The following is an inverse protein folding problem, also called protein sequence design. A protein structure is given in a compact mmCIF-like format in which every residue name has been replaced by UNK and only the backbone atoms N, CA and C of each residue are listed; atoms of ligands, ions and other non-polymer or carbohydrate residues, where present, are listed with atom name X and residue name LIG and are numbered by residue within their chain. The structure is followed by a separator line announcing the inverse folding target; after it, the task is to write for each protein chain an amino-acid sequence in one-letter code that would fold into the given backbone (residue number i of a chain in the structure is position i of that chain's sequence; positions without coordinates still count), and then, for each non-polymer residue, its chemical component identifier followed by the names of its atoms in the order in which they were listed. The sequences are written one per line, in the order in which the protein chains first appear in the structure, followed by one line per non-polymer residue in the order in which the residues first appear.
data_IF_289991009004
#
_entry.id   IF_289991009004
#
_cell.length_a   1.000
_cell.length_b   1.000
_cell.length_c   1.000
_cell.angle_alpha   90.00
_cell.angle_beta   90.00
_cell.angle_gamma   90.00
#
_symmetry.space_group_name_H-M   'P 1'
#
loop_
_entity.id
_entity.type
_entity.pdbx_description
1 polymer ?
#
# COMPACT_ATOMS: atom_id res chain seq x y z
N UNK A 1 30.54 44.67 -35.44
CA UNK A 1 29.72 45.21 -35.29
C UNK A 1 28.93 44.62 -34.00
N UNK A 2 29.09 45.06 -32.81
CA UNK A 2 28.84 44.52 -31.31
C UNK A 2 28.96 45.36 -29.66
N UNK A 3 27.49 46.34 -29.65
CA UNK A 3 26.93 46.57 -28.75
C UNK A 3 25.80 46.72 -28.53
N UNK A 4 24.93 45.27 -28.93
CA UNK A 4 23.68 44.96 -28.70
C UNK A 4 23.28 44.08 -27.92
N UNK A 5 24.23 42.71 -26.64
CA UNK A 5 23.55 42.00 -26.94
C UNK A 5 24.17 41.82 -24.94
N UNK A 6 24.50 42.65 -24.54
CA UNK A 6 25.08 42.95 -23.00
C UNK A 6 23.48 43.62 -22.32
N UNK A 7 22.52 44.02 -22.48
CA UNK A 7 21.91 45.31 -22.01
C UNK A 7 20.35 43.94 -21.81
N UNK A 8 20.39 43.13 -22.73
CA UNK A 8 19.49 42.22 -23.08
C UNK A 8 19.31 41.26 -21.47
N UNK A 9 20.46 40.69 -21.73
CA UNK A 9 20.36 39.49 -20.33
C UNK A 9 20.07 40.14 -18.82
N UNK A 10 20.41 41.75 -18.65
CA UNK A 10 20.40 42.31 -17.63
C UNK A 10 19.82 42.47 -17.17
N UNK A 11 18.49 43.38 -18.01
CA UNK A 11 16.54 43.53 -17.89
C UNK A 11 15.72 41.91 -17.60
N UNK A 12 16.50 41.22 -17.80
CA UNK A 12 15.46 39.82 -17.86
C UNK A 12 15.84 38.83 -16.86
N UNK A 13 17.11 39.42 -16.11
CA UNK A 13 17.48 39.13 -14.79
C UNK A 13 16.96 39.88 -13.82
N UNK A 14 16.96 41.25 -13.82
CA UNK A 14 16.10 42.49 -13.18
C UNK A 14 14.54 41.74 -12.79
N UNK A 15 13.71 41.33 -14.31
CA UNK A 15 12.56 41.06 -13.92
C UNK A 15 12.08 39.58 -13.38
N UNK A 16 13.01 38.32 -13.75
CA UNK A 16 12.84 37.36 -13.11
C UNK A 16 12.69 37.56 -11.91
N UNK A 17 13.85 38.63 -11.02
CA UNK A 17 14.10 38.86 -9.57
C UNK A 17 12.61 39.64 -8.80
N UNK A 18 12.23 40.42 -9.85
CA UNK A 18 10.95 41.62 -9.60
C UNK A 18 9.70 40.28 -9.15
N UNK A 19 9.61 39.34 -10.27
CA UNK A 19 8.69 38.70 -10.08
C UNK A 19 8.74 37.51 -9.11
N UNK A 20 10.11 37.02 -8.49
CA UNK A 20 10.16 36.33 -7.05
C UNK A 20 9.92 37.06 -5.96
N UNK A 21 10.08 38.15 -6.15
CA UNK A 21 9.88 38.97 -4.65
C UNK A 21 8.42 39.48 -4.81
N UNK A 22 7.85 39.49 -5.87
CA UNK A 22 6.30 40.18 -5.79
C UNK A 22 5.72 38.74 -5.37
N UNK A 23 5.99 37.30 -5.43
CA UNK A 23 5.60 35.98 -5.01
C UNK A 23 5.90 35.66 -4.50
N UNK A 24 6.77 36.29 -3.09
CA UNK A 24 6.75 35.94 -2.00
C UNK A 24 6.22 36.98 -0.94
N UNK A 25 5.88 38.55 -1.14
CA UNK A 25 4.86 39.00 -1.14
C UNK A 25 3.44 38.50 -0.93
N UNK A 26 3.19 37.99 -1.89
CA UNK A 26 1.91 37.31 -2.53
C UNK A 26 1.82 36.40 -0.96
N UNK A 27 2.69 35.54 -0.98
CA UNK A 27 3.05 34.20 -0.42
C UNK A 27 2.71 34.79 1.28
N UNK A 28 3.28 35.94 1.53
CA UNK A 28 3.54 36.29 3.34
C UNK A 28 1.87 36.84 3.07
N UNK A 29 1.58 37.59 2.33
CA UNK A 29 0.25 38.56 2.88
C UNK A 29 -1.05 36.95 2.89
N UNK A 30 -0.58 35.85 2.25
CA UNK A 30 -1.68 34.61 2.09
C UNK A 30 -1.37 33.87 3.22
N UNK A 31 -0.15 33.85 4.11
CA UNK A 31 -0.30 33.24 5.40
C UNK A 31 -0.41 34.14 6.18
N UNK A 32 -0.38 35.45 6.11
CA UNK A 32 -1.01 36.97 7.08
C UNK A 32 -2.57 36.18 7.29
N UNK A 33 -3.40 36.31 6.02
CA UNK A 33 -4.50 35.73 6.15
C UNK A 33 -5.13 34.53 6.32
N UNK A 34 -4.47 33.36 6.52
CA UNK A 34 -4.91 32.52 6.80
C UNK A 34 -4.47 32.01 8.54
N UNK A 35 -3.61 32.89 9.20
CA UNK A 35 -3.57 32.80 10.39
C UNK A 35 -4.37 34.14 11.05
N UNK A 36 -5.44 35.00 10.60
CA UNK A 36 -6.41 35.82 11.44
C UNK A 36 -7.62 35.07 10.77
N UNK A 37 -7.84 34.16 10.10
CA UNK A 37 -8.64 33.13 9.99
C UNK A 37 -9.14 32.38 10.72
N UNK A 38 -8.42 31.38 10.94
CA UNK A 38 -7.52 30.19 12.12
C UNK A 38 -8.11 31.28 13.31
N UNK A 39 -7.31 32.12 13.67
CA UNK A 39 -8.03 32.69 15.00
C UNK A 39 -8.97 33.38 15.61
N UNK A 40 -9.88 33.77 14.30
CA UNK A 40 -11.56 33.94 14.54
C UNK A 40 -12.31 32.54 14.57
N UNK A 41 -11.84 31.54 14.15
CA UNK A 41 -12.44 30.31 14.14
C UNK A 41 -12.38 29.47 15.51
N UNK A 42 -11.14 30.22 16.48
CA UNK A 42 -10.71 29.56 17.45
C UNK A 42 -11.46 30.15 18.98
N UNK A 43 -11.80 31.18 18.98
CA UNK A 43 -12.88 32.29 19.37
C UNK A 43 -14.37 31.86 19.65
N UNK A 44 -15.26 31.02 18.60
CA UNK A 44 -16.00 30.62 18.90
C UNK A 44 -16.27 29.49 19.86
N UNK A 45 -15.65 28.49 19.91
CA UNK A 45 -16.28 27.35 21.08
C UNK A 45 -15.48 26.89 21.89
N UNK A 46 -16.65 27.47 22.87
CA UNK A 46 -16.86 27.44 24.59
C UNK A 46 -16.53 26.23 24.38
N UNK A 47 -16.22 25.32 26.02
CA UNK A 47 -16.50 23.80 26.56
C UNK A 47 -17.90 23.86 27.38
N UNK A 48 -18.59 22.79 27.26
CA UNK A 48 -19.25 22.54 28.14
C UNK A 48 -18.69 20.89 28.95
N UNK A 49 -18.23 20.31 30.10
CA UNK A 49 -18.19 19.43 30.55
C UNK A 49 -19.74 18.66 31.69
N UNK A 50 -19.67 17.59 31.87
CA UNK A 50 -21.19 16.96 32.12
C UNK A 50 -21.69 16.82 33.09
N UNK A 51 -22.56 16.46 33.58
CA UNK A 51 -23.62 16.49 34.87
C UNK A 51 -24.01 14.75 34.44
N UNK A 52 -24.27 14.26 35.78
CA UNK A 52 -25.02 12.89 35.94
C UNK A 52 -25.78 13.27 37.32
N UNK A 53 -27.30 12.54 37.02
CA UNK A 53 -28.20 12.62 37.70
C UNK A 53 -29.80 11.33 37.01
N UNK A 54 -29.73 10.72 38.34
CA UNK A 54 -29.71 9.53 38.64
C UNK A 54 -31.63 8.94 39.16
N UNK A 55 -31.93 8.03 38.87
CA UNK A 55 -32.48 7.00 39.70
C UNK A 55 -34.19 7.38 39.20
N UNK A 56 -35.30 6.61 39.24
CA UNK A 56 -35.39 5.56 39.45
C UNK A 56 -37.04 4.61 39.23
N UNK A 57 -37.04 3.69 39.39
CA UNK A 57 -38.44 2.80 38.90
C UNK A 57 -39.11 2.11 37.98
N UNK A 58 -38.69 0.82 37.56
CA UNK A 58 -39.62 -0.23 38.07
C UNK A 58 -41.33 0.07 37.14
N UNK A 59 -41.72 -1.23 36.72
CA UNK A 59 -41.24 -2.45 36.58
C UNK A 59 -42.10 -3.50 35.69
N UNK A 60 -42.56 -4.58 35.00
CA UNK A 60 -41.26 -5.98 35.17
C UNK A 60 -41.57 -6.89 34.09
N UNK A 61 -41.71 -8.32 34.27
CA UNK A 61 -41.94 -9.42 33.20
C UNK A 61 -41.67 -9.64 32.25
N UNK A 62 -41.33 -10.57 31.29
CA UNK A 62 -40.79 -12.02 31.50
C UNK A 62 -40.30 -12.27 30.30
N UNK A 63 -38.37 -12.94 30.81
CA UNK A 63 -38.74 -14.43 30.10
C UNK A 63 -39.27 -15.14 29.54
N UNK A 64 -39.37 -15.52 28.17
CA UNK A 64 -38.97 -17.55 28.38
C UNK A 64 -37.66 -17.34 27.14
N UNK A 65 -37.64 -18.49 26.77
CA UNK A 65 -35.38 -19.08 26.54
C UNK A 65 -35.95 -20.02 25.73
N UNK A 66 -35.09 -20.71 25.36
CA UNK A 66 -34.83 -21.66 24.22
C UNK A 66 -34.20 -20.98 22.69
N UNK A 67 -32.78 -21.60 22.43
CA UNK A 67 -32.23 -22.67 22.31
C UNK A 67 -32.31 -23.69 21.63
N UNK A 68 -31.49 -23.52 20.70
CA UNK A 68 -31.12 -24.20 19.41
C UNK A 68 -29.54 -24.62 19.05
N UNK A 69 -29.19 -25.90 18.49
CA UNK A 69 -28.08 -26.69 18.81
C UNK A 69 -26.64 -26.67 17.87
N UNK A 70 -25.86 -27.12 17.77
CA UNK A 70 -25.00 -26.90 16.77
C UNK A 70 -24.79 -28.25 15.52
N UNK A 71 -24.43 -27.95 14.83
CA UNK A 71 -23.14 -29.06 13.97
C UNK A 71 -23.38 -28.31 12.39
N UNK A 72 -21.90 -28.56 11.65
CA UNK A 72 -20.96 -29.30 11.90
C UNK A 72 -19.87 -28.99 11.46
N UNK A 73 -18.50 -28.59 11.81
CA UNK A 73 -17.62 -27.96 11.41
C UNK A 73 -16.52 -29.11 10.71
N UNK A 74 -16.81 -29.11 9.21
CA UNK A 74 -15.22 -30.10 8.79
C UNK A 74 -14.09 -29.50 9.24
N UNK A 75 -13.15 -30.24 8.98
CA UNK A 75 -11.27 -29.92 9.07
C UNK A 75 -11.20 -29.44 7.89
N UNK A 76 -10.45 -28.27 7.68
CA UNK A 76 -9.64 -28.12 6.78
C UNK A 76 -7.89 -27.48 7.61
N UNK A 77 -7.25 -28.60 7.21
CA UNK A 77 -6.10 -28.95 7.40
C UNK A 77 -5.20 -28.34 7.14
N UNK A 78 -4.90 -27.14 7.26
CA UNK A 78 -3.47 -25.97 6.81
C UNK A 78 -1.98 -26.88 5.80
N UNK A 79 -2.75 -27.05 4.17
CA UNK A 79 -1.71 -27.98 3.99
C UNK A 79 -0.61 -26.83 3.52
N UNK A 80 0.99 -27.18 3.75
CA UNK A 80 1.70 -26.80 3.63
C UNK A 80 2.09 -26.63 2.20
N UNK A 81 2.06 -24.81 1.59
CA UNK A 81 2.55 -24.50 0.79
C UNK A 81 2.76 -24.77 -0.99
N UNK A 82 4.00 -26.40 -0.51
CA UNK A 82 4.57 -26.27 -1.42
C UNK A 82 4.49 -26.85 -3.10
N UNK A 83 2.95 -26.99 -3.25
CA UNK A 83 2.70 -27.87 -4.13
C UNK A 83 1.00 -26.57 -4.72
N UNK A 84 0.39 -25.40 -4.48
CA UNK A 84 -0.19 -25.06 -5.26
C UNK A 84 0.63 -23.77 -6.25
N UNK A 85 0.24 -24.55 -7.80
CA UNK A 85 0.70 -23.84 -8.36
C UNK A 85 0.45 -22.70 -9.07
N UNK A 86 -0.27 -22.06 -8.38
CA UNK A 86 -1.19 -20.55 -8.34
C UNK A 86 -0.50 -19.83 -7.33
N UNK A 87 0.65 -20.21 -6.95
CA UNK A 87 1.69 -19.68 -5.19
C UNK A 87 2.96 -19.65 -6.01
N UNK A 88 4.07 -18.27 -5.41
CA UNK A 88 5.26 -18.69 -5.68
C UNK A 88 5.87 -18.11 -4.23
N UNK A 89 7.12 -18.56 -4.09
CA UNK A 89 7.68 -18.31 -2.40
C UNK A 89 7.64 -17.08 -2.48
N UNK A 90 7.53 -16.35 -1.47
CA UNK A 90 8.52 -15.30 -1.08
C UNK A 90 9.96 -14.92 -1.76
N UNK A 91 10.89 -16.10 -0.91
CA UNK A 91 11.91 -15.91 -0.91
C UNK A 91 12.33 -15.89 -2.22
N UNK A 92 11.83 -16.64 -3.27
CA UNK A 92 11.86 -16.70 -4.80
C UNK A 92 11.58 -15.23 -5.76
N UNK A 93 11.05 -14.55 -4.93
CA UNK A 93 10.48 -13.54 -5.66
C UNK A 93 11.58 -12.24 -5.22
N UNK A 94 11.63 -12.22 -3.85
CA UNK A 94 12.71 -11.40 -3.24
C UNK A 94 14.13 -11.26 -4.09
N UNK A 95 14.68 -12.83 -3.91
CA UNK A 95 15.69 -12.96 -4.30
C UNK A 95 15.79 -12.77 -6.21
N UNK A 96 14.87 -12.82 -7.20
CA UNK A 96 14.46 -12.56 -8.37
C UNK A 96 15.08 -11.31 -8.42
N UNK A 97 14.14 -10.53 -7.66
CA UNK A 97 14.34 -8.69 -7.53
C UNK A 97 15.83 -8.29 -7.69
N UNK A 98 16.22 -8.85 -6.21
CA UNK A 98 17.82 -8.77 -6.08
C UNK A 98 18.37 -8.83 -7.08
N UNK A 99 18.74 -9.71 -7.59
CA UNK A 99 19.66 -10.25 -8.99
C UNK A 99 19.33 -9.30 -9.53
N UNK A 100 17.85 -9.08 -10.17
CA UNK A 100 17.63 -7.94 -11.56
C UNK A 100 17.92 -6.71 -11.33
N UNK A 101 17.93 -6.17 -9.65
CA UNK A 101 17.83 -4.66 -9.34
C UNK A 101 19.58 -4.35 -9.43
N UNK A 102 20.15 -5.49 -9.42
CA UNK A 102 21.91 -5.40 -9.52
C UNK A 102 22.45 -5.88 -10.91
N UNK A 103 21.57 -5.83 -11.99
CA UNK A 103 22.16 -5.83 -13.18
C UNK A 103 22.30 -7.42 -13.61
N UNK A 104 21.70 -8.69 -13.07
CA UNK A 104 21.84 -9.80 -13.12
C UNK A 104 21.39 -10.12 -13.99
N UNK A 105 21.54 -11.50 -14.41
CA UNK A 105 20.54 -12.26 -15.05
C UNK A 105 19.86 -13.05 -13.88
N UNK A 106 18.09 -12.89 -13.16
CA UNK A 106 17.66 -13.55 -12.21
C UNK A 106 17.74 -15.09 -12.69
N UNK A 107 17.93 -16.13 -11.40
CA UNK A 107 17.59 -17.31 -10.96
C UNK A 107 16.27 -17.28 -11.37
N UNK A 108 15.76 -18.41 -12.28
CA UNK A 108 14.35 -18.82 -12.79
C UNK A 108 13.64 -17.53 -13.67
N UNK A 109 15.02 -17.05 -14.56
CA UNK A 109 14.35 -16.06 -16.17
C UNK A 109 14.57 -17.38 -16.48
N UNK A 110 13.34 -18.48 -17.18
CA UNK A 110 13.40 -19.61 -17.97
C UNK A 110 12.58 -19.57 -18.84
N UNK A 111 11.89 -18.24 -19.09
CA UNK A 111 11.12 -17.73 -20.79
C UNK A 111 9.52 -17.81 -20.23
N UNK A 112 9.39 -18.42 -19.13
CA UNK A 112 7.88 -18.21 -18.60
C UNK A 112 7.53 -17.09 -18.47
N UNK A 113 6.20 -16.63 -18.96
CA UNK A 113 5.70 -15.23 -18.12
C UNK A 113 5.04 -15.62 -16.98
N UNK A 114 5.04 -14.94 -15.80
CA UNK A 114 4.39 -15.16 -14.81
C UNK A 114 4.27 -13.35 -14.23
N UNK A 115 2.65 -13.17 -13.78
CA UNK A 115 2.29 -11.60 -13.35
C UNK A 115 1.96 -12.11 -12.25
N UNK A 116 2.41 -11.00 -11.15
CA UNK A 116 1.91 -10.87 -9.90
C UNK A 116 1.24 -9.65 -9.54
N UNK A 117 0.01 -9.69 -9.97
CA UNK A 117 -0.77 -8.55 -9.14
C UNK A 117 -0.24 -8.25 -7.77
N UNK A 118 -0.50 -7.20 -7.85
CA UNK A 118 0.23 -6.31 -6.27
C UNK A 118 -0.71 -5.05 -6.10
N UNK A 119 -1.08 -4.86 -4.60
CA UNK A 119 -1.87 -3.66 -4.28
C UNK A 119 -1.29 -3.30 -2.92
N UNK A 120 -1.22 -2.17 -2.43
CA UNK A 120 -0.21 -1.67 -1.30
C UNK A 120 -1.42 -0.67 -1.02
N UNK A 121 -1.50 -0.34 0.39
CA UNK A 121 -1.99 0.58 1.28
C UNK A 121 -3.57 0.45 1.40
N UNK A 122 -3.93 -0.77 1.29
CA UNK A 122 -5.29 -1.47 1.39
C UNK A 122 -5.54 -2.03 3.24
N UNK A 123 -6.95 -2.13 3.51
CA UNK A 123 -7.64 -2.20 2.26
C UNK A 123 -8.80 -0.89 2.47
N UNK A 124 -9.36 -0.34 1.37
CA UNK A 124 -10.08 0.55 1.24
C UNK A 124 -11.56 0.23 0.83
N UNK A 125 -12.78 0.99 1.91
CA UNK A 125 -14.37 0.65 1.81
C UNK A 125 -14.41 0.99 0.19
N UNK A 126 -14.34 1.65 -0.53
CA UNK A 126 -14.32 2.33 -1.82
C UNK A 126 -13.72 1.66 -2.64
N UNK A 127 -12.32 1.13 -2.66
CA UNK A 127 -11.64 0.43 -3.97
C UNK A 127 -11.52 -0.61 -4.12
N UNK A 128 -11.11 -1.49 -2.89
CA UNK A 128 -11.15 -3.03 -2.43
C UNK A 128 -11.71 -3.16 -3.02
N UNK A 129 -13.38 -3.32 -2.88
CA UNK A 129 -14.19 -4.10 -2.96
C UNK A 129 -13.88 -3.65 -4.30
N UNK A 130 -13.77 -3.38 -5.36
CA UNK A 130 -14.56 -2.89 -6.94
C UNK A 130 -13.19 -4.28 -7.39
N UNK A 131 -11.81 -4.14 -6.90
CA UNK A 131 -10.58 -4.59 -7.24
C UNK A 131 -11.03 -5.76 -7.07
N UNK A 132 -11.66 -6.43 -5.48
CA UNK A 132 -12.01 -7.93 -5.80
C UNK A 132 -12.99 -8.38 -7.00
N UNK A 133 -13.98 -7.75 -7.09
CA UNK A 133 -15.48 -8.20 -8.06
C UNK A 133 -14.56 -8.15 -9.33
N UNK A 134 -13.45 -7.79 -9.66
CA UNK A 134 -12.62 -7.24 -11.10
C UNK A 134 -12.03 -8.73 -11.01
N UNK A 135 -11.25 -8.87 -9.72
CA UNK A 135 -10.02 -10.12 -9.97
C UNK A 135 -11.10 -11.48 -10.28
N UNK A 136 -12.09 -11.65 -9.74
CA UNK A 136 -12.88 -12.29 -9.43
C UNK A 136 -14.02 -12.98 -10.71
N UNK A 137 -14.01 -11.81 -11.22
CA UNK A 137 -14.88 -11.91 -12.28
C UNK A 137 -13.55 -12.14 -13.88
N UNK A 138 -12.56 -11.81 -13.37
CA UNK A 138 -11.07 -12.17 -14.43
C UNK A 138 -10.60 -13.53 -14.12
N UNK A 139 -11.26 -14.18 -12.84
CA UNK A 139 -10.39 -15.32 -11.96
C UNK A 139 -9.21 -15.44 -12.31
N UNK A 140 -8.75 -14.16 -11.58
CA UNK A 140 -7.03 -13.98 -11.39
C UNK A 140 -7.04 -14.07 -10.37
N UNK A 141 -5.72 -14.28 -9.18
CA UNK A 141 -5.70 -13.89 -7.93
C UNK A 141 -4.46 -13.15 -8.00
N UNK A 142 -4.31 -12.45 -7.05
CA UNK A 142 -3.55 -10.85 -6.55
C UNK A 142 -2.92 -11.02 -4.76
N UNK A 143 -1.98 -10.48 -4.53
CA UNK A 143 -1.23 -10.19 -3.30
C UNK A 143 -1.99 -9.15 -3.02
N UNK A 144 -2.32 -8.38 -1.80
CA UNK A 144 -2.26 -7.89 -0.86
C UNK A 144 -1.63 -7.27 0.09
N UNK A 145 -0.85 -6.00 0.30
CA UNK A 145 0.33 -5.50 0.97
C UNK A 145 -0.70 -4.64 2.04
N UNK A 146 -1.04 -5.19 3.25
CA UNK A 146 -2.02 -4.52 4.57
C UNK A 146 -1.86 -3.84 5.09
N UNK A 147 -1.91 -2.51 5.47
CA UNK A 147 -1.67 -1.80 6.25
C UNK A 147 -3.01 -1.66 7.41
N UNK A 148 -1.93 -1.88 8.81
CA UNK A 148 -3.07 -2.70 9.51
C UNK A 148 -3.55 -1.57 10.14
N UNK A 149 -3.06 -0.42 10.59
CA UNK A 149 -4.59 0.88 10.82
C UNK A 149 -6.05 0.53 10.14
N UNK A 150 -5.35 0.67 8.98
CA UNK A 150 -6.40 0.30 7.81
C UNK A 150 -7.31 -0.60 7.81
N UNK A 151 -6.74 -1.87 8.25
CA UNK A 151 -7.63 -3.33 8.26
C UNK A 151 -8.19 -3.53 9.48
N UNK A 152 -8.15 -2.64 10.61
CA UNK A 152 -8.37 -2.62 11.94
C UNK A 152 -9.31 -0.99 12.22
N UNK A 153 -9.92 -0.25 10.95
CA UNK A 153 -10.37 0.94 11.04
C UNK A 153 -11.94 0.42 11.64
N UNK A 154 -12.41 -0.32 11.12
CA UNK A 154 -14.10 -0.35 11.50
C UNK A 154 -14.34 -1.57 10.51
N UNK A 155 -15.71 -2.16 10.71
CA UNK A 155 -15.66 -3.93 10.45
C UNK A 155 -16.26 -3.64 8.88
N UNK A 156 -16.28 -3.01 8.47
CA UNK A 156 -16.41 -3.28 6.95
C UNK A 156 -14.71 -3.66 6.15
N UNK A 157 -14.06 -2.73 7.02
CA UNK A 157 -12.62 -2.91 6.38
C UNK A 157 -11.71 -4.52 7.17
N UNK A 158 -12.39 -4.91 8.26
CA UNK A 158 -12.20 -6.20 8.61
C UNK A 158 -12.54 -7.06 7.90
N UNK A 159 -13.69 -6.98 7.51
CA UNK A 159 -14.50 -8.22 6.73
C UNK A 159 -14.11 -7.91 5.03
N UNK A 160 -13.37 -7.01 4.52
CA UNK A 160 -12.85 -6.96 3.17
C UNK A 160 -11.32 -7.73 3.34
N UNK A 161 -10.56 -7.56 4.90
CA UNK A 161 -9.36 -8.67 4.80
C UNK A 161 -9.79 -10.28 4.68
N UNK A 162 -10.61 -10.37 5.41
CA UNK A 162 -11.78 -11.51 5.46
C UNK A 162 -12.10 -12.49 3.89
N UNK A 163 -12.28 -11.32 3.35
CA UNK A 163 -13.09 -11.48 1.85
C UNK A 163 -11.56 -11.81 0.42
N UNK A 164 -10.46 -11.11 1.07
CA UNK A 164 -9.18 -11.22 0.38
C UNK A 164 -8.78 -12.63 0.53
N UNK A 165 -8.78 -13.16 1.67
CA UNK A 165 -8.43 -14.76 1.90
C UNK A 165 -9.52 -15.45 1.42
N UNK A 166 -10.62 -15.36 1.84
CA UNK A 166 -11.93 -15.91 1.05
C UNK A 166 -12.17 -16.67 -0.16
N UNK A 167 -11.72 -15.55 -1.08
CA UNK A 167 -11.54 -15.18 -2.43
C UNK A 167 -10.11 -16.00 -3.05
N UNK A 168 -9.20 -15.82 -2.41
CA UNK A 168 -8.10 -17.10 -2.30
C UNK A 168 -6.59 -16.37 -3.26
N UNK A 169 -6.64 -15.12 -2.16
CA UNK A 169 -5.71 -13.55 -2.67
C UNK A 169 -4.81 -14.58 -1.68
N UNK A 170 -3.47 -13.74 -1.74
CA UNK A 170 -2.54 -13.73 -0.37
C UNK A 170 -2.69 -12.51 0.03
N UNK A 171 -2.18 -12.21 1.44
CA UNK A 171 -1.88 -11.16 1.89
C UNK A 171 -0.23 -10.96 2.44
N UNK A 172 0.43 -10.12 2.32
CA UNK A 172 1.28 -9.39 3.08
C UNK A 172 1.37 -8.36 3.72
N UNK A 173 2.48 -7.62 4.85
CA UNK A 173 2.17 -7.00 5.79
C UNK A 173 3.16 -5.70 5.02
N UNK A 174 2.19 -4.72 4.97
CA UNK A 174 2.75 -3.13 4.84
C UNK A 174 3.20 -2.28 6.02
N UNK A 175 3.34 -3.02 7.25
CA UNK A 175 3.59 -2.06 8.29
C UNK A 175 2.64 -1.67 8.72
N UNK A 176 2.09 -1.21 10.22
CA UNK A 176 0.51 -1.36 10.95
C UNK A 176 0.68 0.35 10.17
N UNK A 177 1.17 1.75 10.38
CA UNK A 177 0.40 2.76 10.47
C UNK A 177 1.34 3.52 8.88
N UNK A 178 1.89 3.08 8.29
CA UNK A 178 2.94 3.46 6.86
C UNK A 178 3.62 4.90 6.97
N UNK A 179 4.11 4.85 8.38
CA UNK A 179 4.17 6.39 8.78
C UNK A 179 6.01 6.74 8.26
N UNK A 180 6.24 6.93 7.59
CA UNK A 180 7.64 7.03 7.04
C UNK A 180 8.50 8.23 8.44
N UNK A 181 7.53 9.19 9.04
CA UNK A 181 8.48 9.88 9.97
C UNK A 181 9.16 8.81 11.09
N UNK A 182 8.44 7.58 11.79
CA UNK A 182 8.45 6.64 12.33
C UNK A 182 8.96 5.83 12.39
N UNK A 183 9.05 5.26 10.71
CA UNK A 183 9.86 3.94 10.34
C UNK A 183 11.12 4.33 9.71
N UNK A 184 11.45 5.59 9.22
CA UNK A 184 12.71 6.47 8.96
C UNK A 184 13.19 7.57 9.52
N UNK A 185 13.26 7.27 10.78
CA UNK A 185 13.47 9.06 12.04
C UNK A 185 14.59 9.38 10.51
N UNK A 186 15.00 11.24 10.55
CA UNK A 186 15.28 11.94 9.82
C UNK A 186 16.03 11.23 8.58
N UNK A 187 15.02 10.21 8.17
CA UNK A 187 15.29 9.90 6.86
C UNK A 187 16.47 8.84 6.59
N UNK A 188 16.71 7.89 8.02
CA UNK A 188 17.32 7.22 7.91
C UNK A 188 16.97 6.01 8.77
N UNK A 189 16.81 4.90 8.39
CA UNK A 189 16.15 3.44 8.78
C UNK A 189 16.37 3.10 10.40
N UNK A 190 15.15 2.62 11.02
CA UNK A 190 15.39 2.16 12.37
C UNK A 190 14.78 1.01 12.03
N UNK A 191 15.74 -0.08 12.76
CA UNK A 191 15.08 -1.45 12.47
C UNK A 191 14.06 -1.89 13.27
N UNK A 192 14.25 -1.20 14.15
CA UNK A 192 13.64 -1.72 15.62
C UNK A 192 11.60 -0.99 15.69
N UNK A 193 11.89 0.08 14.91
CA UNK A 193 10.61 0.91 14.57
C UNK A 193 9.87 0.25 13.59
N UNK A 194 10.85 -0.37 12.47
CA UNK A 194 10.09 -0.71 11.53
C UNK A 194 9.52 -2.30 11.80
N UNK A 195 10.15 -3.13 12.81
CA UNK A 195 10.15 -4.34 13.23
C UNK A 195 8.76 -4.33 13.95
N UNK A 196 8.64 -3.22 15.23
CA UNK A 196 7.16 -3.10 15.83
C UNK A 196 6.05 -2.68 14.90
N UNK A 197 6.43 -2.02 13.82
CA UNK A 197 5.33 -1.68 12.80
C UNK A 197 5.26 -3.45 11.93
N UNK A 198 5.68 -3.81 11.98
CA UNK A 198 5.65 -5.24 11.60
C UNK A 198 4.76 -6.38 12.63
N UNK A 199 5.66 -6.46 13.23
CA UNK A 199 4.91 -7.52 14.73
C UNK A 199 3.14 -6.62 15.16
N UNK A 200 3.26 -5.52 15.06
CA UNK A 200 1.98 -4.88 15.01
C UNK A 200 0.78 -5.37 14.66
N UNK A 201 1.28 -4.77 13.05
CA UNK A 201 0.27 -5.56 11.93
C UNK A 201 -0.24 -7.29 11.82
N UNK A 202 0.95 -7.93 12.17
CA UNK A 202 0.61 -9.48 12.39
C UNK A 202 -0.23 -9.57 13.13
N UNK A 203 0.45 -8.98 14.54
CA UNK A 203 -0.95 -8.95 15.33
C UNK A 203 -2.89 -8.57 14.97
N UNK A 204 -2.84 -7.02 14.47
CA UNK A 204 -3.69 -6.61 13.51
C UNK A 204 -4.71 -8.48 13.07
N UNK A 205 -3.59 -8.25 11.71
CA UNK A 205 -4.22 -9.64 10.58
C UNK A 205 -4.76 -10.49 11.69
N UNK A 206 -3.44 -11.56 12.55
CA UNK A 206 -4.03 -12.28 13.74
C UNK A 206 -5.63 -12.22 14.28
N UNK A 207 -6.11 -11.14 14.68
CA UNK A 207 -7.15 -10.49 15.44
C UNK A 207 -8.21 -10.90 14.35
N UNK A 208 -8.20 -10.65 12.99
CA UNK A 208 -8.99 -10.63 11.96
C UNK A 208 -9.38 -11.89 11.24
N UNK A 209 -8.16 -12.58 11.13
CA UNK A 209 -8.39 -14.21 10.59
C UNK A 209 -8.12 -15.04 11.27
N UNK A 210 -7.61 -15.19 12.69
CA UNK A 210 -7.45 -16.28 13.65
C UNK A 210 -5.80 -16.32 13.46
N UNK A 211 -5.34 -17.32 14.93
CA UNK A 211 -4.09 -17.33 15.48
C UNK A 211 -3.23 -17.59 14.07
N UNK A 212 -3.96 -18.65 13.70
CA UNK A 212 -3.48 -19.62 12.25
C UNK A 212 -2.73 -18.44 11.77
N UNK A 213 -3.25 -17.66 11.38
CA UNK A 213 -2.85 -16.50 10.03
C UNK A 213 -1.23 -16.14 10.37
N UNK A 214 -0.55 -16.03 9.30
CA UNK A 214 0.75 -15.92 9.29
C UNK A 214 1.02 -15.31 7.61
N UNK A 215 2.14 -14.29 7.45
CA UNK A 215 2.66 -14.10 6.09
C UNK A 215 3.97 -14.11 6.49
N UNK A 216 4.80 -14.38 5.44
CA UNK A 216 6.19 -13.74 5.46
C UNK A 216 6.69 -12.58 4.93
N UNK A 217 5.34 -12.45 3.68
CA UNK A 217 5.82 -11.27 2.90
C UNK A 217 5.74 -9.80 3.48
N UNK A 218 6.77 -9.23 3.10
CA UNK A 218 6.74 -7.65 3.69
C UNK A 218 6.80 -7.34 2.27
N UNK A 219 6.02 -5.24 2.26
CA UNK A 219 6.51 -4.59 1.69
C UNK A 219 6.83 -3.31 2.36
N UNK A 220 8.00 -2.74 1.98
CA UNK A 220 8.11 -1.12 2.50
C UNK A 220 7.27 -0.18 2.36
N UNK A 221 7.20 0.95 3.15
CA UNK A 221 6.87 2.22 2.56
C UNK A 221 7.36 2.89 1.85
N UNK A 222 7.44 2.86 0.40
CA UNK A 222 8.31 3.74 -0.32
C UNK A 222 9.19 2.90 -1.06
N UNK A 223 9.28 1.18 -0.41
CA UNK A 223 9.27 0.46 -1.32
C UNK A 223 11.46 0.29 -0.69
N UNK A 224 12.03 -0.90 -0.79
CA UNK A 224 13.49 -1.23 -0.32
C UNK A 224 14.63 -0.13 -0.78
N UNK A 225 14.48 -0.40 -2.49
CA UNK A 225 15.40 -0.08 -3.07
C UNK A 225 15.25 1.75 -2.92
N UNK A 226 14.32 2.22 -2.48
CA UNK A 226 14.31 3.83 -1.98
C UNK A 226 14.69 4.25 -0.88
N UNK A 227 15.16 2.79 0.01
CA UNK A 227 15.74 3.24 1.12
C UNK A 227 17.07 2.73 1.39
N UNK A 228 17.53 1.71 0.47
CA UNK A 228 19.09 1.16 0.33
C UNK A 228 19.86 2.19 -0.19
N UNK A 229 19.54 3.23 -1.24
CA UNK A 229 19.66 4.14 -2.08
C UNK A 229 20.16 5.34 -1.26
N UNK A 230 19.45 4.93 0.25
CA UNK A 230 19.22 6.43 0.97
C UNK A 230 20.78 6.06 2.12
N UNK A 231 20.17 4.99 2.86
CA UNK A 231 20.85 4.91 3.90
C UNK A 231 21.07 3.03 3.90
N UNK A 232 22.00 2.57 3.30
CA UNK A 232 22.55 0.86 2.68
C UNK A 232 22.85 0.65 3.85
N UNK A 233 23.57 1.02 4.87
CA UNK A 233 23.92 0.49 6.13
C UNK A 233 22.74 0.47 7.21
N UNK A 234 22.17 1.21 7.07
CA UNK A 234 20.63 0.91 8.40
C UNK A 234 19.42 -0.30 7.30
N UNK A 235 19.51 -0.23 6.03
CA UNK A 235 19.15 -1.06 5.66
C UNK A 235 19.48 -2.70 5.34
N UNK A 236 20.84 -2.93 5.24
CA UNK A 236 21.73 -4.30 5.34
C UNK A 236 21.61 -4.51 6.68
N UNK A 237 21.52 -3.48 8.21
CA UNK A 237 20.75 -4.18 9.34
C UNK A 237 19.09 -4.83 9.23
N UNK A 238 18.45 -3.97 8.69
CA UNK A 238 17.50 -4.47 8.83
C UNK A 238 17.18 -6.10 8.19
N UNK A 239 17.56 -6.11 6.47
CA UNK A 239 18.02 -7.29 5.95
C UNK A 239 18.18 -8.08 6.91
N UNK A 240 18.95 -8.38 7.81
CA UNK A 240 19.74 -9.12 8.45
C UNK A 240 18.94 -10.01 9.25
N UNK A 241 17.73 -8.75 10.35
CA UNK A 241 16.85 -9.57 11.15
C UNK A 241 15.34 -9.84 10.12
N UNK A 242 15.28 -9.11 9.03
CA UNK A 242 14.11 -10.32 8.19
C UNK A 242 14.55 -11.42 8.11
N UNK A 243 15.94 -11.66 7.70
CA UNK A 243 16.17 -12.99 7.28
C UNK A 243 16.25 -14.14 8.45
N UNK A 244 16.50 -13.58 9.83
CA UNK A 244 16.95 -14.14 10.89
C UNK A 244 15.06 -14.39 11.26
N UNK A 245 14.13 -14.08 10.76
CA UNK A 245 13.04 -14.29 11.06
C UNK A 245 11.95 -14.72 9.65
N UNK A 246 12.92 -15.29 8.59
CA UNK A 246 12.18 -15.54 7.67
C UNK A 246 10.97 -14.99 7.06
N UNK A 247 11.19 -13.52 6.71
CA UNK A 247 10.58 -12.37 6.27
C UNK A 247 11.24 -12.20 4.97
N UNK A 248 10.18 -12.18 4.08
CA UNK A 248 11.20 -11.67 2.88
C UNK A 248 10.08 -10.35 2.19
N UNK A 249 11.39 -9.24 2.00
CA UNK A 249 10.42 -8.30 1.11
C UNK A 249 10.81 -7.98 -0.36
N UNK A 250 9.66 -7.50 -0.94
CA UNK A 250 9.22 -7.87 -2.50
C UNK A 250 8.94 -6.22 -2.43
N UNK A 251 9.84 -6.21 -3.37
CA UNK A 251 9.52 -4.33 -3.95
C UNK A 251 8.73 -5.01 -5.33
N UNK A 252 8.88 -4.51 -6.32
CA UNK A 252 8.35 -4.04 -8.09
C UNK A 252 9.22 -4.12 -8.97
N UNK A 253 8.69 -4.39 -9.97
CA UNK A 253 9.63 -3.88 -11.31
C UNK A 253 8.64 -3.80 -12.43
N UNK A 254 7.56 -3.19 -12.68
CA UNK A 254 6.26 -3.32 -13.15
C UNK A 254 5.47 -2.08 -12.27
N UNK A 255 5.55 -0.75 -12.87
CA UNK A 255 4.90 0.30 -12.56
C UNK A 255 3.15 0.98 -13.85
N UNK A 256 2.58 0.92 -12.67
CA UNK A 256 1.59 1.78 -13.11
C UNK A 256 1.38 3.19 -13.09
N UNK A 257 2.41 3.42 -11.96
CA UNK A 257 2.58 4.61 -11.50
C UNK A 257 1.27 5.54 -10.85
N UNK A 258 0.46 5.13 -10.72
CA UNK A 258 -0.83 5.57 -9.75
C UNK A 258 -0.40 6.33 -8.44
N UNK A 259 0.46 6.06 -7.93
CA UNK A 259 1.05 7.23 -6.59
C UNK A 259 2.31 7.89 -7.16
N UNK A 260 2.71 8.08 -8.60
CA UNK A 260 3.60 9.24 -9.05
C UNK A 260 3.10 10.23 -9.74
N UNK A 261 3.68 11.30 -9.18
CA UNK A 261 3.47 12.84 -9.47
C UNK A 261 1.94 13.39 -9.66
N UNK A 262 1.06 13.52 -10.66
CA UNK A 262 -0.08 14.26 -10.86
C UNK A 262 -0.71 13.12 -11.12
N UNK A 263 -2.16 13.14 -10.54
CA UNK A 263 -3.08 11.95 -10.68
C UNK A 263 -3.35 11.91 -12.03
N UNK A 264 -3.69 10.40 -12.23
CA UNK A 264 -3.59 10.22 -13.58
C UNK A 264 -5.29 9.22 -13.73
N UNK A 265 -5.79 9.36 -15.22
CA UNK A 265 -6.79 8.57 -15.61
C UNK A 265 -6.58 6.97 -16.13
N UNK A 266 -7.07 6.32 -15.76
CA UNK A 266 -7.45 4.47 -16.21
C UNK A 266 -6.46 4.41 -17.88
N UNK A 267 -6.66 5.35 -18.60
CA UNK A 267 -5.89 4.97 -20.36
C UNK A 267 -4.52 5.00 -19.87
N UNK A 268 -4.26 6.76 -18.70
CA UNK A 268 -2.02 6.90 -18.74
C UNK A 268 -1.97 6.25 -17.78
N UNK A 269 -2.75 5.15 -16.70
CA UNK A 269 -2.27 4.03 -15.94
C UNK A 269 -1.73 2.70 -16.65
N UNK A 270 -2.73 2.33 -17.73
CA UNK A 270 -2.09 1.56 -18.75
C UNK A 270 -1.05 1.73 -19.49
N UNK A 271 -1.03 3.01 -20.06
CA UNK A 271 0.03 2.82 -20.78
C UNK A 271 1.45 3.30 -20.15
N UNK A 272 1.37 3.45 -18.95
CA UNK A 272 2.76 3.19 -18.03
C UNK A 272 2.80 1.97 -17.64
N UNK A 273 2.00 1.28 -17.30
CA UNK A 273 1.62 -0.59 -17.51
C UNK A 273 2.44 -0.56 -18.14
N UNK A 274 1.75 -0.68 -19.56
CA UNK A 274 2.61 -1.34 -20.77
C UNK A 274 4.21 -0.75 -21.53
N UNK A 275 4.02 0.20 -20.58
CA UNK A 275 5.92 0.17 -21.15
C UNK A 275 6.31 -0.47 -20.15
N UNK A 276 6.36 -0.34 -19.02
CA UNK A 276 6.74 -0.87 -17.78
C UNK A 276 7.08 -2.15 -18.04
N UNK A 277 6.04 -3.39 -18.17
CA UNK A 277 6.12 -4.34 -18.46
C UNK A 277 6.69 -5.15 -19.62
N UNK A 278 7.21 -4.22 -20.47
CA UNK A 278 8.42 -4.73 -21.95
C UNK A 278 9.47 -5.46 -21.60
N UNK A 279 9.48 -7.11 -22.02
CA UNK A 279 10.35 -7.79 -21.52
C UNK A 279 10.81 -8.37 -20.16
N UNK A 280 9.60 -8.11 -19.50
CA UNK A 280 9.49 -8.81 -18.15
C UNK A 280 9.12 -10.43 -18.41
N UNK A 281 9.78 -11.69 -18.30
CA UNK A 281 9.33 -12.75 -17.52
C UNK A 281 8.32 -12.66 -16.35
N UNK A 282 8.89 -12.71 -15.26
CA UNK A 282 8.22 -12.18 -13.67
C UNK A 282 8.04 -10.70 -13.48
N UNK A 283 6.70 -10.29 -13.87
CA UNK A 283 6.38 -9.27 -13.66
C UNK A 283 5.21 -8.88 -12.25
N UNK A 284 6.15 -8.08 -11.46
CA UNK A 284 5.69 -7.84 -10.20
C UNK A 284 5.02 -6.61 -10.38
N UNK A 285 4.12 -6.45 -10.19
CA UNK A 285 3.20 -5.08 -10.47
C UNK A 285 2.97 -4.47 -9.58
N UNK A 286 3.42 -3.00 -9.13
CA UNK A 286 2.96 -2.00 -7.82
C UNK A 286 1.26 -1.53 -8.73
N UNK A 287 0.37 -1.51 -8.03
CA UNK A 287 -1.00 -0.84 -7.65
C UNK A 287 -1.15 -0.40 -6.21
N UNK A 288 -1.89 0.55 -6.22
CA UNK A 288 -2.87 0.55 -4.47
C UNK A 288 -4.17 0.51 -4.53
N UNK A 289 -4.55 0.13 -3.61
CA UNK A 289 -6.28 -0.36 -3.46
C UNK A 289 -6.99 0.64 -2.16
N UNK A 290 -6.05 1.57 -2.18
CA UNK A 290 -6.48 2.92 -0.84
C UNK A 290 -7.63 3.32 -1.77
N UNK A 291 -8.11 4.33 -0.59
CA UNK A 291 -8.86 5.85 -1.18
C UNK A 291 -8.22 6.47 -1.83
N UNK A 292 -9.11 6.99 -3.42
CA UNK A 292 -8.70 7.72 -4.03
C UNK A 292 -7.96 6.90 -5.52
N UNK A 293 -8.30 5.85 -5.46
CA UNK A 293 -7.31 4.99 -6.56
C UNK A 293 -8.47 3.87 -7.13
N UNK A 294 -9.76 4.74 -7.44
CA UNK A 294 -10.34 4.51 -8.15
C UNK A 294 -10.42 4.12 -9.94
N UNK A 295 -9.21 5.09 -10.09
CA UNK A 295 -9.07 4.81 -11.48
C UNK A 295 -7.89 3.87 -11.84
N UNK A 296 -7.10 2.87 -10.66
CA UNK A 296 -6.64 1.90 -10.65
C UNK A 296 -7.52 0.76 -11.14
N UNK A 297 -8.94 0.84 -9.95
CA UNK A 297 -9.72 0.03 -10.27
C UNK A 297 -10.28 -0.37 -11.81
N UNK A 298 -10.58 0.89 -12.49
CA UNK A 298 -11.02 0.99 -13.68
C UNK A 298 -9.90 0.64 -15.03
N UNK A 299 -8.59 0.90 -14.56
CA UNK A 299 -7.48 0.45 -15.17
C UNK A 299 -7.40 -1.27 -15.46
N UNK A 300 -7.70 -2.03 -14.22
CA UNK A 300 -7.10 -3.18 -13.96
C UNK A 300 -7.87 -4.47 -14.82
N UNK A 301 -8.76 -4.40 -15.02
CA UNK A 301 -9.70 -5.21 -16.75
C UNK A 301 -8.64 -4.99 -17.86
N UNK A 302 -8.32 -4.05 -18.23
CA UNK A 302 -7.43 -3.77 -19.39
C UNK A 302 -5.77 -4.31 -19.36
N UNK A 303 -5.21 -4.55 -17.73
CA UNK A 303 -3.99 -4.52 -17.68
C UNK A 303 -4.08 -6.24 -17.52
N UNK A 304 -5.01 -6.66 -16.85
CA UNK A 304 -5.68 -8.39 -16.93
C UNK A 304 -5.72 -9.03 -18.57
N UNK A 305 -6.46 -8.14 -19.41
CA UNK A 305 -6.44 -8.71 -20.34
C UNK A 305 -5.44 -8.37 -21.18
N UNK A 306 -4.43 -7.32 -21.33
CA UNK A 306 -3.02 -7.48 -21.59
C UNK A 306 -2.21 -8.87 -21.49
N UNK A 307 -2.56 -9.10 -19.85
CA UNK A 307 -1.30 -9.68 -19.98
C UNK A 307 -1.83 -11.33 -19.57
N UNK A 308 -3.03 -11.59 -20.04
CA UNK A 308 -3.44 -12.76 -20.59
C UNK A 308 -3.28 -12.68 -22.43
N UNK A 309 -3.50 -11.79 -22.87
CA UNK A 309 -3.47 -11.67 -24.45
C UNK A 309 -1.57 -11.96 -24.71
N UNK A 310 -1.11 -11.76 -23.80
CA UNK A 310 0.49 -11.74 -23.93
C UNK A 310 1.37 -12.90 -23.29
N UNK A 311 0.33 -13.85 -22.80
CA UNK A 311 0.93 -15.12 -22.54
C UNK A 311 1.14 -15.25 -21.12
N UNK A 312 1.14 -14.16 -20.12
CA UNK A 312 1.19 -14.08 -18.70
C UNK A 312 0.49 -15.37 -17.90
N UNK A 313 0.68 -16.64 -16.63
CA UNK A 313 -0.11 -16.82 -15.81
C UNK A 313 0.09 -15.78 -14.90
N UNK A 314 -0.72 -16.21 -14.15
CA UNK A 314 -0.71 -15.37 -12.73
C UNK A 314 -0.42 -16.15 -11.42
N UNK A 315 0.04 -15.61 -10.50
CA UNK A 315 0.33 -16.11 -9.44
C UNK A 315 0.51 -15.06 -8.21
N UNK A 316 0.18 -15.45 -7.08
CA UNK A 316 0.15 -14.94 -5.65
C UNK A 316 1.29 -15.32 -4.93
N UNK A 317 1.72 -14.33 -4.28
CA UNK A 317 3.27 -14.40 -3.63
C UNK A 317 3.03 -14.77 -2.19
N UNK A 318 3.80 -15.52 -1.22
CA UNK A 318 3.79 -16.17 0.23
C UNK A 318 4.87 -16.46 0.71
#
# INVERSE_FOLDING_TARGET
MEKGYSHSRTREHRLKRNKRRLMLIAIVLFVAGCITFIAIKVSDSKPHAPTQELAKKTDSVSKDSSKVKASAGANDKAASPKNDPGVEDGAFVEKYLNQQMLGKMPDGADGKKVAYLSFDDGPSVTVTPQILDILKKQKVKATFFIVGKEANENEHTRNLIKRIVKEGHAIGNHTYSHNYKYLYPNRRVNTDHVMQEIEKNNQVLKSILGPEFSTRMIRFPGGHMTWNRRDPQGMAALDKVLLQKDYHQVDWNVLTKDAEGRSKKAPALINQFMRSVKGREKAIILMHDTYGKEETAKALPQIIEYLKKQGYEFKVMK
#
